data_IF_497132955169
#
_entry.id   IF_497132955169
#
_cell.length_a   1.000
_cell.length_b   1.000
_cell.length_c   1.000
_cell.angle_alpha   90.00
_cell.angle_beta   90.00
_cell.angle_gamma   90.00
#
_symmetry.space_group_name_H-M   'P 1'
#
loop_
_entity.id
_entity.type
_entity.pdbx_description
1 polymer ?
#
# COMPACT_ATOMS: atom_id res chain seq x y z
N UNK A 1 10.10 -10.14 -2.26
CA UNK A 1 10.70 -10.01 -0.84
C UNK A 1 9.79 -9.33 0.27
N UNK A 2 9.97 -9.97 1.03
CA UNK A 2 8.19 -10.33 2.14
C UNK A 2 8.80 -8.73 2.82
N UNK A 3 7.89 -8.13 3.20
CA UNK A 3 7.95 -6.86 4.31
C UNK A 3 6.79 -7.37 5.36
N UNK A 4 6.99 -7.09 6.57
CA UNK A 4 6.83 -7.38 7.20
C UNK A 4 6.17 -5.77 8.56
N UNK A 5 5.13 -5.87 8.55
CA UNK A 5 3.97 -4.31 9.27
C UNK A 5 4.59 -4.59 10.59
N UNK A 6 5.53 -3.19 11.25
CA UNK A 6 5.99 -3.35 11.79
C UNK A 6 5.01 -2.20 13.19
N UNK A 7 4.92 -1.48 12.75
CA UNK A 7 3.99 -0.06 13.00
C UNK A 7 2.70 0.03 12.30
N UNK A 8 2.07 0.88 13.50
CA UNK A 8 0.54 1.49 12.61
C UNK A 8 -0.55 2.80 13.55
N UNK A 9 -0.93 3.47 12.97
CA UNK A 9 -1.86 4.46 13.35
C UNK A 9 -2.96 4.32 12.19
N UNK A 10 -3.85 5.31 13.79
CA UNK A 10 -5.42 4.97 13.33
C UNK A 10 -5.82 4.18 13.32
N UNK A 11 -6.98 3.93 12.55
CA UNK A 11 -8.24 2.99 12.26
C UNK A 11 -8.96 2.07 10.75
N UNK A 12 -8.38 1.39 10.93
CA UNK A 12 -8.86 0.47 9.62
C UNK A 12 -8.73 -0.60 9.04
N UNK A 13 -10.09 -1.15 8.69
CA UNK A 13 -10.28 -2.94 8.86
C UNK A 13 -10.15 -3.47 7.36
N UNK A 14 -9.46 -2.77 6.32
CA UNK A 14 -9.64 -3.03 5.00
C UNK A 14 -8.53 -3.96 4.79
N UNK A 15 -7.17 -4.10 5.62
CA UNK A 15 -6.25 -4.62 5.50
C UNK A 15 -6.04 -5.93 6.73
N UNK A 16 -6.93 -6.21 7.39
CA UNK A 16 -7.52 -7.09 8.41
C UNK A 16 -7.20 -8.61 7.54
N UNK A 17 -7.57 -8.90 6.38
CA UNK A 17 -6.98 -10.51 5.73
C UNK A 17 -5.92 -10.58 5.55
N UNK A 18 -4.72 -9.23 5.72
CA UNK A 18 -3.27 -9.23 5.47
C UNK A 18 -3.02 -10.00 7.19
N UNK A 19 -3.59 -10.16 8.18
CA UNK A 19 -3.27 -10.77 9.22
C UNK A 19 -3.49 -12.07 9.13
N UNK A 20 -2.21 -12.91 10.00
CA UNK A 20 -2.36 -14.55 10.01
C UNK A 20 -2.68 -14.61 11.19
N UNK A 21 -3.07 -15.85 11.52
CA UNK A 21 -3.18 -16.63 12.94
C UNK A 21 -2.62 -16.27 14.10
N UNK A 22 -1.01 -16.33 13.05
CA UNK A 22 -0.36 -15.17 14.94
C UNK A 22 -0.54 -14.24 15.13
N UNK A 23 -1.26 -13.01 14.01
CA UNK A 23 -1.40 -11.99 14.31
C UNK A 23 -0.77 -10.93 13.92
N UNK A 24 0.38 -11.50 13.00
CA UNK A 24 1.16 -11.34 12.01
C UNK A 24 0.85 -10.57 11.16
N UNK A 25 1.13 -9.40 10.38
CA UNK A 25 0.22 -8.79 9.00
C UNK A 25 1.81 -8.66 8.09
N UNK A 26 1.76 -9.58 7.14
CA UNK A 26 3.11 -9.27 6.04
C UNK A 26 2.88 -9.27 4.60
N UNK A 27 3.51 -8.77 3.85
CA UNK A 27 2.77 -8.46 2.11
C UNK A 27 3.98 -9.31 1.55
N UNK A 28 4.58 -9.58 0.13
CA UNK A 28 5.31 -9.69 -0.91
C UNK A 28 5.58 -8.54 -1.55
N UNK A 29 6.62 -7.91 -1.96
CA UNK A 29 6.74 -7.10 -3.01
C UNK A 29 7.06 -8.05 -4.10
N UNK A 30 6.34 -8.34 -4.77
CA UNK A 30 6.55 -8.94 -6.36
C UNK A 30 6.57 -8.27 -7.74
N UNK A 31 7.40 -8.42 -8.65
CA UNK A 31 6.90 -7.69 -10.29
C UNK A 31 6.12 -8.12 -10.38
N UNK A 32 5.63 -6.73 -10.98
CA UNK A 32 4.09 -6.36 -11.55
C UNK A 32 4.01 -7.73 -12.69
N UNK A 33 3.11 -8.14 -12.79
CA UNK A 33 3.21 -9.56 -13.77
C UNK A 33 3.11 -9.42 -15.01
N UNK A 34 2.28 -7.91 -15.57
CA UNK A 34 1.53 -7.30 -16.50
C UNK A 34 2.62 -5.82 -16.93
N UNK A 35 3.15 -5.42 -17.79
CA UNK A 35 3.15 -4.17 -17.76
C UNK A 35 2.25 -3.48 -18.25
N UNK A 36 1.30 -3.04 -16.96
CA UNK A 36 -0.23 -2.59 -17.55
C UNK A 36 0.12 -1.32 -18.92
N UNK A 37 0.30 -1.64 -20.01
CA UNK A 37 0.27 -0.62 -20.55
C UNK A 37 -1.53 -0.18 -20.90
N UNK A 38 -1.92 0.63 -20.12
CA UNK A 38 -2.71 1.26 -19.90
C UNK A 38 -2.67 2.74 -19.84
N UNK A 39 -1.92 2.84 -19.05
CA UNK A 39 -1.46 4.69 -19.98
C UNK A 39 0.02 4.72 -19.79
N UNK A 40 0.62 5.74 -21.15
CA UNK A 40 2.36 5.95 -21.23
C UNK A 40 2.69 5.86 -19.92
N UNK A 41 2.23 7.14 -19.40
CA UNK A 41 2.61 7.86 -18.32
C UNK A 41 2.71 6.71 -16.60
N UNK A 42 1.74 6.00 -16.63
CA UNK A 42 1.79 4.50 -15.24
C UNK A 42 2.63 3.85 -15.19
N UNK A 43 3.67 3.62 -14.99
CA UNK A 43 4.23 2.62 -14.92
C UNK A 43 4.75 2.10 -13.31
N UNK A 44 3.85 0.65 -13.45
CA UNK A 44 4.02 -0.06 -12.51
C UNK A 44 5.13 -1.22 -12.68
N UNK A 45 6.43 -1.10 -11.73
CA UNK A 45 7.00 -2.18 -11.84
C UNK A 45 6.78 -3.33 -10.45
N UNK A 46 6.25 -3.11 -9.43
CA UNK A 46 6.02 -3.34 -8.41
C UNK A 46 4.42 -3.54 -8.33
N UNK A 47 4.37 -4.78 -7.37
CA UNK A 47 3.08 -5.21 -6.50
C UNK A 47 2.78 -5.69 -5.07
N UNK A 48 2.13 -5.07 -4.05
CA UNK A 48 2.13 -5.62 -3.06
C UNK A 48 1.23 -6.98 -2.95
N UNK A 49 1.46 -8.26 -2.59
CA UNK A 49 0.88 -9.59 -2.94
C UNK A 49 0.99 -10.37 -0.87
N UNK A 50 -0.44 -10.99 -0.83
CA UNK A 50 -0.35 -12.20 -0.59
C UNK A 50 -0.64 -13.43 -0.39
N UNK A 51 -0.28 -14.34 -0.60
CA UNK A 51 -0.63 -15.47 -0.95
C UNK A 51 -1.41 -15.19 -2.43
N UNK A 52 -2.85 -16.06 -2.36
CA UNK A 52 -3.32 -15.77 -3.66
C UNK A 52 -3.75 -14.11 -3.87
N UNK A 53 -3.66 -13.51 -2.93
CA UNK A 53 -4.22 -12.02 -2.78
C UNK A 53 -3.20 -11.03 -3.01
N UNK A 54 -3.45 -10.65 -4.51
CA UNK A 54 -3.50 -9.40 -4.86
C UNK A 54 -3.91 -8.21 -4.09
N UNK A 55 -2.98 -7.27 -2.97
CA UNK A 55 -3.44 -6.29 -2.61
C UNK A 55 -3.39 -5.16 -3.12
N UNK A 56 -2.53 -4.11 -4.29
CA UNK A 56 -2.17 -3.42 -4.81
C UNK A 56 -1.02 -3.56 -5.99
N UNK A 57 -0.91 -2.29 -6.71
CA UNK A 57 -0.06 -2.16 -7.65
C UNK A 57 0.32 -1.00 -6.79
N UNK A 58 1.72 -0.84 -7.15
CA UNK A 58 2.51 0.23 -6.73
C UNK A 58 2.73 1.43 -7.93
N UNK A 59 2.28 2.18 -8.47
CA UNK A 59 2.15 3.49 -9.81
C UNK A 59 3.00 4.69 -8.77
N UNK A 60 3.81 4.74 -10.32
CA UNK A 60 4.66 6.04 -10.42
C UNK A 60 4.44 6.82 -11.43
N UNK A 61 4.12 8.10 -11.53
CA UNK A 61 3.89 8.72 -12.53
C UNK A 61 4.77 10.05 -12.55
N UNK A 62 6.32 10.23 -11.52
CA UNK A 62 6.49 10.95 -10.86
C UNK A 62 7.94 10.73 -10.86
N UNK A 63 9.18 10.68 -12.00
CA UNK A 63 10.31 10.06 -12.08
C UNK A 63 11.14 10.82 -11.39
N UNK A 64 11.10 12.32 -11.26
CA UNK A 64 11.58 13.04 -9.94
C UNK A 64 11.48 12.60 -8.21
N UNK A 65 10.43 11.59 -8.25
CA UNK A 65 9.58 10.75 -6.79
C UNK A 65 9.55 9.64 -6.73
N UNK A 66 11.01 9.12 -7.25
CA UNK A 66 11.11 7.45 -7.04
C UNK A 66 10.64 6.84 -6.14
N UNK A 67 10.46 7.43 -4.96
CA UNK A 67 10.12 6.63 -3.95
C UNK A 67 8.56 7.17 -3.46
N UNK A 68 7.59 8.13 -4.16
CA UNK A 68 6.71 8.42 -3.88
C UNK A 68 5.75 7.22 -4.55
N UNK A 69 4.57 6.33 -4.38
CA UNK A 69 3.69 5.88 -5.16
C UNK A 69 2.24 5.96 -4.38
N UNK A 70 1.18 5.53 -5.76
CA UNK A 70 0.19 5.32 -5.40
C UNK A 70 -0.59 4.01 -5.69
N UNK A 71 -1.59 3.74 -5.52
CA UNK A 71 -2.32 1.58 -5.39
C UNK A 71 -3.87 2.28 -4.98
N UNK A 72 -4.50 1.29 -5.53
CA UNK A 72 -5.51 0.89 -4.73
C UNK A 72 -5.64 -0.55 -4.18
N UNK A 73 -6.65 -1.20 -3.62
CA UNK A 73 -7.02 -2.58 -3.31
C UNK A 73 -7.64 -2.49 -4.23
N UNK A 74 -7.78 -4.40 -4.85
CA UNK A 74 -8.10 -4.85 -5.89
C UNK A 74 -9.76 -4.52 -6.19
N UNK A 75 -9.80 -4.20 -7.10
CA UNK A 75 -11.05 -4.22 -7.03
C UNK A 75 -12.33 -5.35 -8.19
N UNK A 76 -11.47 -6.54 -7.85
CA UNK A 76 -11.79 -7.82 -8.63
C UNK A 76 -13.10 -8.30 -7.45
N UNK A 77 -14.29 -8.60 -8.12
CA UNK A 77 -15.33 -9.03 -7.07
C UNK A 77 -14.85 -10.63 -6.78
N UNK A 78 -14.35 -11.22 -7.23
CA UNK A 78 -13.71 -12.82 -6.96
C UNK A 78 -12.35 -13.01 -7.02
N UNK A 79 -11.34 -13.88 -6.39
CA UNK A 79 -9.98 -14.31 -6.55
C UNK A 79 -10.34 -15.35 -8.13
N UNK A 80 -9.16 -15.58 -8.27
CA UNK A 80 -8.73 -16.66 -8.97
C UNK A 80 -9.45 -17.92 -9.13
N UNK A 81 -9.61 -18.29 -7.75
CA UNK A 81 -10.23 -19.37 -7.24
C UNK A 81 -11.49 -19.39 -7.36
N UNK A 82 -12.19 -18.21 -7.33
CA UNK A 82 -14.02 -18.40 -7.66
C UNK A 82 -14.57 -17.50 -6.03
N UNK A 83 -13.57 -17.97 -5.41
CA UNK A 83 -13.98 -16.89 -3.72
C UNK A 83 -13.74 -15.93 -3.86
N UNK A 84 -14.94 -15.11 -2.93
CA UNK A 84 -15.34 -13.54 -2.54
C UNK A 84 -13.64 -13.02 -2.51
N UNK A 85 -13.35 -11.67 -2.62
CA UNK A 85 -12.17 -11.05 -2.95
C UNK A 85 -12.42 -10.50 -1.21
N UNK A 86 -11.97 -10.47 -0.53
CA UNK A 86 -12.05 -9.26 0.61
C UNK A 86 -11.88 -8.14 0.26
N UNK A 87 -11.13 -7.09 -0.74
CA UNK A 87 -10.63 -6.35 -0.34
C UNK A 87 -11.62 -5.45 -1.05
N UNK A 88 -12.91 -6.15 -2.33
CA UNK A 88 -13.78 -5.69 -2.80
C UNK A 88 -14.88 -4.63 -2.07
N UNK A 89 -15.04 -4.77 -1.36
CA UNK A 89 -15.82 -3.50 -0.31
C UNK A 89 -14.84 -2.30 -0.10
N UNK A 90 -13.48 -2.53 0.13
CA UNK A 90 -12.78 -1.26 0.21
C UNK A 90 -12.61 -0.91 -1.61
N UNK A 91 -12.85 -1.41 -2.14
CA UNK A 91 -12.30 -0.96 -3.84
C UNK A 91 -12.24 0.59 -3.88
N UNK A 92 -13.20 1.38 -3.30
CA UNK A 92 -13.27 2.91 -3.52
C UNK A 92 -12.07 3.61 -2.75
N UNK A 93 -11.45 2.96 -1.74
CA UNK A 93 -10.48 3.32 -1.08
C UNK A 93 -9.42 3.81 -2.16
N UNK A 94 -8.06 4.66 -1.70
CA UNK A 94 -7.23 5.08 -2.28
C UNK A 94 -5.56 5.21 -1.24
N UNK A 95 -4.48 4.56 -1.57
CA UNK A 95 -3.58 4.12 -1.11
C UNK A 95 -2.32 5.27 -1.50
N UNK A 96 -1.74 5.78 -0.68
CA UNK A 96 -0.29 6.61 -1.11
C UNK A 96 0.81 5.42 -0.44
N UNK A 97 1.80 5.75 -1.12
CA UNK A 97 3.00 5.09 -0.76
C UNK A 97 4.30 6.07 -0.43
N UNK A 98 5.10 6.02 0.86
CA UNK A 98 6.29 6.31 0.92
C UNK A 98 7.38 5.13 0.74
N UNK A 99 8.38 5.15 0.21
CA UNK A 99 9.42 4.15 0.35
C UNK A 99 10.81 4.80 0.28
N UNK A 100 11.82 3.73 0.72
CA UNK A 100 13.46 3.76 0.44
C UNK A 100 13.40 3.45 -1.12
N UNK A 101 14.56 3.96 -1.80
CA UNK A 101 14.92 3.78 -3.22
C UNK A 101 14.54 2.35 -3.81
N UNK A 102 15.39 1.59 -2.35
CA UNK A 102 14.70 -0.04 -2.48
C UNK A 102 13.55 -0.66 -2.38
N UNK A 103 12.81 0.04 -2.26
CA UNK A 103 11.24 -0.34 -1.34
C UNK A 103 11.31 -1.61 -0.62
N UNK A 104 12.43 -1.43 0.32
CA UNK A 104 12.83 -2.55 1.24
C UNK A 104 11.82 -2.40 2.56
N UNK A 105 11.96 -0.29 2.92
CA UNK A 105 10.74 -0.07 3.91
C UNK A 105 9.78 1.08 3.02
N UNK A 106 8.53 0.49 3.34
CA UNK A 106 7.30 1.20 3.01
C UNK A 106 6.30 1.57 3.86
N UNK A 107 6.17 2.51 3.90
CA UNK A 107 4.74 3.62 4.40
C UNK A 107 3.72 3.74 3.58
N UNK A 108 2.51 3.19 4.21
CA UNK A 108 0.93 3.42 3.35
C UNK A 108 0.17 4.40 3.96
N UNK A 109 -0.10 5.55 3.46
CA UNK A 109 -1.59 5.87 3.37
C UNK A 109 -2.07 5.48 3.28
N UNK A 110 -3.73 5.46 4.15
CA UNK A 110 -4.95 5.08 3.63
C UNK A 110 -5.93 5.98 3.57
N UNK A 111 -6.74 6.44 2.27
CA UNK A 111 -7.84 7.48 2.16
C UNK A 111 -8.53 6.67 1.55
N UNK A 112 -9.61 6.68 3.00
CA UNK A 112 -11.02 5.85 2.57
C UNK A 112 -11.87 6.61 1.48
N UNK A 113 -12.56 6.03 0.74
CA UNK A 113 -13.25 6.26 -0.31
C UNK A 113 -13.19 7.76 -1.62
N UNK A 114 -11.64 7.35 -1.38
CA UNK A 114 -10.74 8.89 -2.57
C UNK A 114 -10.16 8.35 -3.45
N UNK A 115 -10.52 7.13 -4.05
CA UNK A 115 -10.06 6.45 -5.09
C UNK A 115 -10.24 7.42 -6.30
N UNK A 116 -11.16 8.15 -6.64
CA UNK A 116 -11.48 9.04 -7.89
C UNK A 116 -10.53 10.24 -7.58
N UNK A 117 -10.31 10.75 -6.67
CA UNK A 117 -9.28 12.05 -6.09
C UNK A 117 -7.57 12.12 -6.04
N UNK A 118 -7.73 10.33 -6.00
CA UNK A 118 -6.05 9.88 -5.79
C UNK A 118 -5.08 10.94 -6.52
N UNK A 119 -5.13 11.31 -8.06
CA UNK A 119 -4.04 11.92 -8.35
C UNK A 119 -3.99 13.56 -7.68
N UNK A 120 -5.18 14.19 -7.56
CA UNK A 120 -4.96 15.20 -6.48
C UNK A 120 -4.03 15.05 -5.04
N UNK A 121 -4.32 13.81 -4.48
CA UNK A 121 -3.52 13.49 -3.28
C UNK A 121 -2.48 13.30 -3.87
N UNK A 122 -2.34 12.43 -4.18
CA UNK A 122 -0.43 11.65 -5.05
C UNK A 122 0.55 13.41 -5.20
N UNK A 123 -0.69 14.09 -6.19
CA UNK A 123 0.12 15.92 -6.51
C UNK A 123 0.55 16.67 -4.46
N UNK A 124 -0.53 16.19 -3.73
CA UNK A 124 -0.58 17.18 -2.60
C UNK A 124 0.99 15.99 -1.39
N UNK A 125 1.00 15.15 -1.80
CA UNK A 125 2.01 14.25 -1.21
C UNK A 125 3.53 14.47 -1.76
N UNK A 126 3.67 14.96 -3.32
CA UNK A 126 4.50 15.21 -4.31
C UNK A 126 4.84 16.76 -3.17
N UNK A 127 3.84 17.67 -3.04
CA UNK A 127 3.79 19.20 -3.21
C UNK A 127 4.26 19.40 -1.53
N UNK A 128 4.65 18.25 -0.20
CA UNK A 128 4.79 18.16 0.95
C UNK A 128 3.91 18.80 1.67
N UNK A 129 2.21 18.68 0.99
CA UNK A 129 1.22 19.75 1.66
C UNK A 129 0.61 18.54 2.94
N UNK A 130 0.96 17.01 2.80
CA UNK A 130 1.19 16.14 3.67
C UNK A 130 1.89 15.91 5.27
N UNK A 131 3.12 16.91 4.65
CA UNK A 131 3.97 15.97 5.75
C UNK A 131 3.66 16.40 7.26
N UNK A 132 3.08 17.12 7.56
CA UNK A 132 2.51 17.71 9.09
C UNK A 132 1.90 16.53 9.60
N UNK A 133 0.67 16.72 8.57
CA UNK A 133 -0.11 14.87 8.75
C UNK A 133 0.33 13.65 9.20
N UNK A 134 1.68 13.43 8.25
CA UNK A 134 2.52 12.46 8.41
C UNK A 134 3.49 12.31 9.41
N UNK A 135 4.30 13.11 9.55
CA UNK A 135 4.54 13.14 10.89
C UNK A 135 3.66 13.07 12.17
N UNK A 136 2.43 13.62 12.09
CA UNK A 136 1.64 13.37 13.65
C UNK A 136 1.27 11.84 13.56
N UNK A 137 1.04 11.12 12.31
CA UNK A 137 0.63 9.54 12.23
C UNK A 137 1.78 8.91 12.97
N UNK A 138 3.05 9.24 12.49
CA UNK A 138 4.61 8.67 13.12
C UNK A 138 4.62 8.75 13.91
N UNK A 139 4.20 9.90 15.32
CA UNK A 139 4.57 10.17 16.34
C UNK A 139 3.01 9.33 16.84
N UNK A 140 2.16 9.18 16.38
CA UNK A 140 1.01 8.71 16.97
C UNK A 140 0.80 6.71 16.70
N UNK A 141 2.29 6.39 16.26
CA UNK A 141 2.43 5.19 15.75
C UNK A 141 2.86 4.26 16.83
N UNK A 142 1.79 3.26 16.52
CA UNK A 142 2.41 1.84 17.68
C UNK A 142 2.67 1.08 17.44
N UNK A 143 3.47 -0.09 17.84
CA UNK A 143 3.65 -1.05 17.17
C UNK A 143 3.01 -2.27 17.06
N UNK A 144 2.87 -2.53 15.96
CA UNK A 144 2.07 -3.26 15.31
C UNK A 144 2.20 -5.22 15.99
N UNK A 145 3.58 -5.48 15.73
CA UNK A 145 4.06 -6.92 16.30
C UNK A 145 5.45 -6.79 16.30
N UNK A 146 5.91 -7.85 17.58
CA UNK A 146 7.46 -7.61 17.32
C UNK A 146 7.73 -9.14 16.68
N UNK A 147 8.36 -9.25 15.35
CA UNK A 147 9.11 -9.91 15.42
C UNK A 147 10.57 -10.60 15.59
N UNK A 148 10.93 -9.61 16.28
CA UNK A 148 12.19 -10.07 17.35
C UNK A 148 13.28 -9.57 16.17
N UNK A 149 13.32 -9.22 15.52
CA UNK A 149 14.45 -8.54 14.95
C UNK A 149 14.59 -7.16 15.77
N UNK A 150 16.23 -6.90 15.77
CA UNK A 150 16.76 -6.38 16.20
C UNK A 150 16.65 -5.05 15.07
N UNK A 151 15.67 -4.28 14.55
CA UNK A 151 15.47 -3.08 14.42
C UNK A 151 14.81 -1.93 15.11
N UNK A 152 15.79 -1.30 16.02
CA UNK A 152 15.09 0.42 16.55
C UNK A 152 16.67 0.73 16.37
#
# INVERSE_FOLDING_TARGET
MRLDCIQYAGEYSGLSPLVNHKKQMFVYKTPARDFVSADSKRIAEWSLTKSSLNVTSLYNEDLDYPELFYGYPNSRRKLNDGSENPFYPFRNDAYLFLSDKDLDDIEMLILPEQRNIISSWYQMLIDGELDEQIKQLRADAKPFYQYGYSKL
#
